data_IF_894306445928
#
_entry.id   IF_894306445928
#
_cell.length_a   1.000
_cell.length_b   1.000
_cell.length_c   1.000
_cell.angle_alpha   90.00
_cell.angle_beta   90.00
_cell.angle_gamma   90.00
#
_symmetry.space_group_name_H-M   'P 1'
#
loop_
_entity.id
_entity.type
_entity.pdbx_description
1 polymer ?
#
# COMPACT_ATOMS: atom_id res chain seq x y z
N UNK A 1 -31.38 51.30 -1.90
CA UNK A 1 -31.84 49.97 -1.23
C UNK A 1 -30.19 49.50 -0.68
N UNK A 2 -29.87 49.88 0.39
CA UNK A 2 -28.79 49.45 1.16
C UNK A 2 -29.07 48.03 1.70
N UNK A 3 -28.61 47.31 1.24
CA UNK A 3 -28.72 45.60 1.58
C UNK A 3 -27.51 45.80 2.75
N UNK A 4 -28.07 46.06 4.39
CA UNK A 4 -27.79 45.79 5.67
C UNK A 4 -27.11 44.37 5.93
N UNK A 5 -25.81 43.67 5.57
CA UNK A 5 -26.05 42.37 5.78
C UNK A 5 -25.14 42.53 7.39
N UNK A 6 -26.63 42.05 8.50
CA UNK A 6 -26.93 42.14 9.27
C UNK A 6 -26.10 40.57 10.57
N UNK A 7 -25.00 40.11 10.00
CA UNK A 7 -24.26 38.96 10.23
C UNK A 7 -23.48 38.58 10.61
N UNK A 8 -23.15 39.79 12.14
CA UNK A 8 -22.03 39.97 13.07
C UNK A 8 -21.92 40.00 14.82
N UNK A 9 -23.41 39.46 15.32
CA UNK A 9 -23.12 39.34 16.68
C UNK A 9 -22.65 37.80 17.29
N UNK A 10 -23.29 37.10 16.60
CA UNK A 10 -22.91 36.06 17.33
C UNK A 10 -21.79 35.14 17.58
N UNK A 11 -20.83 35.41 16.81
CA UNK A 11 -19.45 34.58 16.89
C UNK A 11 -18.96 34.92 18.10
N UNK A 12 -18.69 36.78 17.78
CA UNK A 12 -17.79 37.43 18.85
C UNK A 12 -18.44 36.92 20.29
N UNK A 13 -19.64 36.94 21.01
CA UNK A 13 -19.80 36.23 22.01
C UNK A 13 -19.27 35.24 22.24
N UNK A 14 -19.79 33.73 21.39
CA UNK A 14 -18.97 32.45 21.45
C UNK A 14 -17.92 32.89 21.48
N UNK A 15 -16.94 33.74 21.09
CA UNK A 15 -15.09 33.70 21.21
C UNK A 15 -15.14 34.06 22.35
N UNK A 16 -15.74 34.77 22.88
CA UNK A 16 -15.45 35.45 24.01
C UNK A 16 -15.91 34.19 25.18
N UNK A 17 -16.90 33.50 24.93
CA UNK A 17 -17.44 32.76 26.21
C UNK A 17 -16.36 31.47 26.08
N UNK A 18 -15.83 30.89 24.66
CA UNK A 18 -14.58 30.45 24.70
C UNK A 18 -13.22 30.40 25.08
N UNK A 19 -13.06 31.63 25.10
CA UNK A 19 -12.15 32.50 25.94
C UNK A 19 -11.92 32.28 27.03
N UNK A 20 -13.02 32.11 28.02
CA UNK A 20 -13.17 32.08 28.93
C UNK A 20 -13.37 30.56 29.74
N UNK A 21 -13.67 29.87 29.11
CA UNK A 21 -13.46 28.43 28.75
C UNK A 21 -11.88 28.03 29.26
N UNK A 22 -11.24 28.75 28.26
CA UNK A 22 -9.87 28.17 27.95
C UNK A 22 -9.28 28.96 29.07
N UNK A 23 -9.35 30.04 29.44
CA UNK A 23 -8.46 30.97 30.56
C UNK A 23 -8.67 30.08 31.45
N UNK A 24 -9.72 29.76 31.51
CA UNK A 24 -10.29 29.29 32.88
C UNK A 24 -9.37 27.38 32.84
N UNK A 25 -9.93 26.93 32.15
CA UNK A 25 -8.60 25.49 32.02
C UNK A 25 -7.39 25.54 32.01
N UNK A 26 -6.92 27.16 31.77
CA UNK A 26 -5.48 26.83 31.59
C UNK A 26 -4.86 28.03 32.52
N UNK A 27 -6.04 28.47 33.58
CA UNK A 27 -5.32 29.14 34.92
C UNK A 27 -4.38 28.49 35.92
N UNK A 28 -3.97 27.26 35.68
CA UNK A 28 -3.51 26.37 36.03
C UNK A 28 -2.01 26.38 35.46
N UNK A 29 -1.70 26.47 34.07
CA UNK A 29 -0.90 26.67 33.33
C UNK A 29 -0.08 27.58 32.98
N UNK A 30 1.44 28.35 33.32
CA UNK A 30 2.15 29.22 32.95
C UNK A 30 1.86 29.76 31.38
N UNK A 31 1.27 30.17 31.00
CA UNK A 31 1.18 30.57 29.43
C UNK A 31 1.09 31.91 29.72
N UNK A 32 2.19 32.34 28.76
CA UNK A 32 2.47 33.70 28.68
C UNK A 32 1.60 34.07 27.94
N UNK A 33 0.63 34.70 28.19
CA UNK A 33 -0.52 35.61 27.10
C UNK A 33 -0.20 36.83 26.67
N UNK A 34 0.72 37.33 26.97
CA UNK A 34 1.80 38.54 27.03
C UNK A 34 2.92 38.37 25.65
N UNK A 35 3.09 37.33 25.93
CA UNK A 35 4.28 37.05 24.55
C UNK A 35 3.11 36.08 23.36
N UNK A 36 2.37 35.52 23.44
CA UNK A 36 1.40 35.31 22.71
C UNK A 36 0.73 36.46 22.03
N UNK A 37 0.30 37.41 22.82
CA UNK A 37 -0.64 38.71 22.45
C UNK A 37 0.48 39.47 22.23
N UNK A 38 1.65 39.29 21.81
CA UNK A 38 2.43 40.07 21.58
C UNK A 38 3.31 39.65 19.87
N UNK A 39 3.01 38.11 20.60
CA UNK A 39 3.70 37.56 18.90
C UNK A 39 2.49 37.71 17.26
N UNK A 40 1.18 38.03 18.13
CA UNK A 40 -0.58 38.46 17.14
C UNK A 40 0.24 39.73 16.37
N UNK A 41 0.52 40.87 17.85
CA UNK A 41 0.53 42.16 17.20
C UNK A 41 1.61 42.80 16.50
N UNK A 42 3.22 41.46 16.69
CA UNK A 42 3.98 41.49 15.90
C UNK A 42 3.60 41.19 14.09
N UNK A 43 2.49 40.58 14.04
CA UNK A 43 2.09 40.01 12.51
C UNK A 43 1.07 40.60 12.29
N UNK A 44 0.67 42.12 12.39
CA UNK A 44 -0.43 43.02 11.77
C UNK A 44 0.68 44.59 11.49
N UNK A 45 0.37 45.47 10.08
CA UNK A 45 -0.06 44.66 8.81
C UNK A 45 0.31 45.73 7.69
N UNK A 46 0.65 44.84 6.68
CA UNK A 46 0.52 45.25 5.48
C UNK A 46 -0.11 44.79 4.39
N UNK A 47 -0.10 43.12 4.75
CA UNK A 47 -1.55 42.69 3.61
C UNK A 47 -2.90 41.92 4.04
N UNK A 48 -3.55 42.68 4.12
CA UNK A 48 -5.11 42.27 4.07
C UNK A 48 -5.61 41.04 3.19
N UNK A 49 -4.80 39.87 3.60
CA UNK A 49 -5.37 38.69 3.14
C UNK A 49 -5.26 37.65 4.19
N UNK A 50 -5.67 38.02 4.98
CA UNK A 50 -5.52 36.80 6.33
C UNK A 50 -7.18 36.62 6.70
N UNK A 51 -8.01 37.24 5.97
CA UNK A 51 -9.52 37.59 5.84
C UNK A 51 -10.24 36.46 5.28
N UNK A 52 -9.48 35.40 4.41
CA UNK A 52 -10.11 34.04 3.94
C UNK A 52 -10.00 33.43 5.30
N UNK A 53 -10.99 32.42 5.00
CA UNK A 53 -11.78 31.78 6.22
C UNK A 53 -10.34 31.06 6.82
N UNK A 54 -9.48 30.48 5.70
CA UNK A 54 -8.32 29.70 5.70
C UNK A 54 -6.86 29.42 6.74
N UNK A 55 -6.99 30.74 7.34
CA UNK A 55 -5.60 30.70 8.41
C UNK A 55 -6.18 31.36 9.40
N UNK A 56 -5.96 30.28 10.62
CA UNK A 56 -6.35 30.57 12.17
C UNK A 56 -4.78 31.05 12.67
N UNK A 57 -4.13 32.15 12.45
CA UNK A 57 -2.93 32.37 13.30
C UNK A 57 -2.94 32.25 14.38
N UNK A 58 -4.20 32.80 15.19
CA UNK A 58 -4.53 32.86 16.77
C UNK A 58 -4.58 31.27 16.92
N UNK A 59 -5.10 30.06 16.45
CA UNK A 59 -5.25 29.12 16.85
C UNK A 59 -3.75 28.38 17.06
N UNK A 60 -3.35 28.28 15.60
CA UNK A 60 -1.49 27.89 15.49
C UNK A 60 -0.64 28.17 16.61
N UNK A 61 -0.56 29.65 17.18
CA UNK A 61 0.24 30.06 18.13
C UNK A 61 -0.17 29.61 19.61
N UNK A 62 -1.20 29.28 19.85
CA UNK A 62 -1.99 29.03 21.10
C UNK A 62 -1.39 27.14 21.02
N UNK A 63 -2.09 26.94 20.19
CA UNK A 63 -1.88 25.25 20.09
C UNK A 63 -0.26 24.97 19.98
N UNK A 64 0.79 25.65 19.31
CA UNK A 64 2.31 25.60 19.81
C UNK A 64 2.61 25.65 20.68
N UNK A 65 1.97 26.42 21.77
CA UNK A 65 2.46 26.87 22.61
C UNK A 65 1.99 25.83 23.88
N UNK A 66 0.86 25.92 23.74
CA UNK A 66 0.21 24.41 24.80
C UNK A 66 0.95 23.43 24.48
N UNK A 67 1.39 22.63 23.29
CA UNK A 67 2.16 21.78 22.83
C UNK A 67 3.64 21.71 23.22
N UNK A 68 3.97 22.75 23.20
CA UNK A 68 5.37 22.84 23.82
C UNK A 68 5.52 22.73 25.31
N UNK A 69 4.34 23.27 25.97
CA UNK A 69 4.07 23.23 27.38
C UNK A 69 3.83 21.73 28.16
N UNK A 70 3.81 20.61 27.44
CA UNK A 70 3.31 19.20 27.59
C UNK A 70 2.08 19.58 28.38
N UNK A 71 0.84 20.70 27.89
CA UNK A 71 -0.18 20.50 28.71
C UNK A 71 -1.05 19.44 28.33
N UNK A 72 -1.71 19.09 29.66
CA UNK A 72 -2.83 18.09 29.57
C UNK A 72 -3.52 17.79 28.72
N UNK A 73 -4.31 16.45 27.98
CA UNK A 73 -5.23 16.06 27.06
C UNK A 73 -6.45 16.93 27.11
N UNK A 74 -7.11 17.57 28.25
CA UNK A 74 -8.23 18.23 28.06
C UNK A 74 -7.64 19.52 27.52
N UNK A 75 -7.07 20.15 27.83
CA UNK A 75 -6.47 21.76 27.12
C UNK A 75 -6.18 21.35 25.53
N UNK A 76 -5.73 20.42 25.20
CA UNK A 76 -5.48 20.68 23.88
C UNK A 76 -6.54 19.95 22.88
N UNK A 77 -7.64 19.15 23.98
CA UNK A 77 -8.77 18.73 23.20
C UNK A 77 -9.79 20.80 23.29
N UNK A 78 -9.76 20.98 23.96
CA UNK A 78 -10.49 22.42 24.43
C UNK A 78 -9.66 23.39 23.59
N UNK A 79 -8.33 23.26 22.99
CA UNK A 79 -8.22 23.96 22.15
C UNK A 79 -8.20 23.93 20.73
N UNK A 80 -8.46 22.29 20.32
CA UNK A 80 -8.76 21.98 18.84
C UNK A 80 -10.31 22.11 19.04
N UNK A 81 -10.94 22.18 19.38
CA UNK A 81 -12.65 22.05 19.61
C UNK A 81 -12.90 23.53 19.28
N UNK A 82 -11.94 24.41 19.93
CA UNK A 82 -12.32 25.88 19.34
C UNK A 82 -11.60 26.55 18.71
N UNK A 83 -10.20 26.20 18.04
CA UNK A 83 -9.68 26.31 16.66
C UNK A 83 -9.70 25.12 15.91
N UNK A 84 -10.79 24.90 14.86
CA UNK A 84 -10.67 23.41 14.66
C UNK A 84 -9.58 23.88 12.88
N UNK A 85 -9.25 24.55 12.76
CA UNK A 85 -8.76 24.79 11.40
C UNK A 85 -7.03 24.60 11.91
N UNK A 86 -6.56 25.32 13.39
CA UNK A 86 -4.96 25.04 13.71
C UNK A 86 -4.08 24.10 13.04
N UNK A 87 -5.35 23.05 12.90
CA UNK A 87 -4.05 21.92 12.55
C UNK A 87 -3.70 21.71 11.08
N UNK A 88 -4.80 21.88 10.16
CA UNK A 88 -4.92 21.53 9.03
C UNK A 88 -3.60 22.78 8.21
N UNK A 89 -3.45 24.02 8.28
CA UNK A 89 -1.92 24.70 7.96
C UNK A 89 -1.14 24.87 8.79
N UNK A 90 -0.89 23.73 9.31
CA UNK A 90 0.48 23.95 10.88
C UNK A 90 0.78 22.24 11.22
N UNK A 91 1.35 21.70 9.93
CA UNK A 91 2.36 20.51 10.03
C UNK A 91 3.39 20.70 11.44
N UNK A 92 3.54 21.62 11.36
CA UNK A 92 4.90 21.93 12.75
C UNK A 92 4.24 21.49 14.28
N UNK A 93 2.76 21.72 14.26
CA UNK A 93 2.24 21.68 15.56
C UNK A 93 2.20 19.78 15.90
N UNK A 94 1.80 19.15 14.36
CA UNK A 94 1.76 17.76 14.22
C UNK A 94 3.07 17.34 14.77
N UNK A 95 4.16 17.65 14.25
CA UNK A 95 5.51 16.85 14.98
C UNK A 95 5.83 17.51 16.39
N UNK A 96 5.70 19.13 16.21
CA UNK A 96 5.76 19.30 17.86
C UNK A 96 4.96 18.19 19.17
N UNK A 97 3.59 17.47 18.59
CA UNK A 97 3.06 17.16 19.26
C UNK A 97 4.30 15.67 19.21
N UNK A 98 4.35 15.27 18.25
CA UNK A 98 5.34 13.86 18.49
C UNK A 98 6.42 13.82 18.97
N UNK A 99 7.01 15.04 18.77
CA UNK A 99 8.33 14.64 19.94
C UNK A 99 8.24 14.77 21.40
N UNK A 100 6.59 15.61 21.48
CA UNK A 100 6.92 16.62 23.35
C UNK A 100 5.76 15.27 23.48
N UNK A 101 4.80 14.55 23.03
CA UNK A 101 4.03 13.26 23.87
C UNK A 101 4.08 12.18 23.40
N UNK A 102 6.06 11.48 23.72
CA UNK A 102 5.85 10.69 22.85
C UNK A 102 5.22 9.33 23.48
N UNK A 103 5.22 9.52 24.86
CA UNK A 103 4.33 8.44 25.90
C UNK A 103 2.71 8.39 25.98
N UNK A 104 2.35 9.64 25.35
CA UNK A 104 0.67 9.94 25.82
C UNK A 104 0.46 9.86 23.69
N UNK A 105 0.47 9.07 23.76
CA UNK A 105 -0.94 8.80 22.62
C UNK A 105 -2.26 9.30 22.17
N UNK A 106 -3.06 9.62 23.35
CA UNK A 106 -3.88 10.15 23.22
C UNK A 106 -4.21 11.68 22.84
N UNK A 107 -3.02 12.17 22.74
CA UNK A 107 -3.13 13.36 22.48
C UNK A 107 -2.96 13.60 20.80
N UNK A 108 -1.90 12.23 20.86
CA UNK A 108 -1.67 12.03 18.96
C UNK A 108 -3.06 12.00 18.15
N UNK A 109 -3.83 10.82 19.07
CA UNK A 109 -5.03 10.57 18.48
C UNK A 109 -5.99 11.43 18.70
N UNK A 110 -5.92 12.07 19.40
CA UNK A 110 -7.04 13.47 19.28
C UNK A 110 -6.81 14.19 17.87
N UNK A 111 -5.48 14.84 17.90
CA UNK A 111 -5.15 15.87 16.81
C UNK A 111 -5.76 15.21 15.79
N UNK A 112 -5.26 13.51 15.10
CA UNK A 112 -5.45 12.96 14.42
C UNK A 112 -6.74 12.96 13.60
N UNK A 113 -7.80 12.56 14.85
CA UNK A 113 -9.11 12.30 14.53
C UNK A 113 -9.56 13.53 14.52
N UNK A 114 -9.14 14.63 14.61
CA UNK A 114 -9.61 16.41 14.57
C UNK A 114 -9.37 16.61 13.28
N UNK A 115 -7.95 16.43 12.73
CA UNK A 115 -7.53 16.29 11.09
C UNK A 115 -8.80 15.91 9.93
N UNK A 116 -9.02 14.76 10.62
CA UNK A 116 -9.67 13.96 9.80
C UNK A 116 -11.11 13.87 9.56
N UNK A 117 -11.70 14.27 10.92
CA UNK A 117 -13.15 14.71 11.17
C UNK A 117 -13.86 15.62 10.12
N UNK A 118 -13.49 16.30 9.44
CA UNK A 118 -13.57 17.47 8.39
C UNK A 118 -14.08 16.81 6.57
N UNK A 119 -15.67 16.80 6.71
CA UNK A 119 -15.96 16.29 5.62
C UNK A 119 -15.95 17.34 4.23
N UNK A 120 -15.58 18.03 4.77
CA UNK A 120 -15.77 19.18 3.40
C UNK A 120 -14.83 19.62 2.67
N UNK A 121 -13.17 19.23 3.06
CA UNK A 121 -11.90 20.05 2.47
C UNK A 121 -11.94 19.28 1.18
N UNK A 122 -12.20 19.27 0.40
CA UNK A 122 -11.44 18.90 -1.08
C UNK A 122 -10.20 18.72 -1.31
N UNK A 123 -9.66 19.52 -0.16
CA UNK A 123 -8.08 20.63 -0.24
C UNK A 123 -7.76 19.93 1.26
N UNK A 124 -8.16 19.11 1.56
CA UNK A 124 -7.25 17.91 3.07
C UNK A 124 -6.00 17.24 2.30
N UNK A 125 -4.76 17.94 2.51
CA UNK A 125 -3.74 17.42 2.47
C UNK A 125 -3.94 16.53 3.89
N UNK A 126 -3.65 15.24 2.88
CA UNK A 126 -3.74 13.61 3.70
C UNK A 126 -2.25 13.82 4.51
N UNK A 127 -2.34 13.57 5.63
CA UNK A 127 -0.71 14.27 6.64
C UNK A 127 -0.43 12.83 6.72
N UNK A 128 -0.72 11.84 5.67
CA UNK A 128 0.26 10.06 5.62
C UNK A 128 1.48 10.27 5.15
N UNK A 129 2.30 10.76 4.32
CA UNK A 129 3.74 11.71 4.07
C UNK A 129 4.06 11.51 5.23
N UNK A 130 3.54 12.26 6.27
CA UNK A 130 4.25 12.27 7.99
C UNK A 130 4.45 11.07 8.33
N UNK A 131 3.36 10.14 8.21
CA UNK A 131 4.19 8.83 8.75
C UNK A 131 6.08 8.59 8.76
N UNK A 132 6.30 8.91 7.51
CA UNK A 132 7.88 8.70 7.04
C UNK A 132 8.65 9.43 7.90
N UNK A 133 8.08 10.56 8.25
CA UNK A 133 9.42 11.44 9.10
C UNK A 133 9.50 10.48 10.37
N UNK A 134 10.95 10.84 10.62
CA UNK A 134 11.67 10.04 11.94
C UNK A 134 11.09 11.00 13.11
N UNK A 135 10.57 12.23 12.78
CA UNK A 135 9.85 12.33 14.12
C UNK A 135 8.96 12.22 14.48
N UNK A 136 8.01 10.97 13.79
CA UNK A 136 6.74 10.45 13.87
C UNK A 136 7.06 8.75 14.85
N UNK A 137 7.10 8.67 15.88
CA UNK A 137 7.14 8.04 16.64
C UNK A 137 6.08 6.48 15.94
N UNK A 138 6.77 5.24 15.76
CA UNK A 138 5.44 4.10 14.97
C UNK A 138 4.42 4.11 16.50
N UNK A 139 4.34 4.10 17.45
CA UNK A 139 3.23 4.60 17.98
C UNK A 139 1.70 5.67 17.66
N UNK A 140 2.69 6.58 16.92
CA UNK A 140 1.72 8.04 16.42
C UNK A 140 1.82 7.49 15.05
N UNK A 141 2.26 6.66 14.08
CA UNK A 141 2.27 6.09 12.99
C UNK A 141 0.60 4.97 13.47
N UNK A 142 0.67 4.14 13.97
CA UNK A 142 -0.43 3.58 14.43
C UNK A 142 -1.55 3.97 14.71
N UNK A 143 -1.81 5.17 15.44
CA UNK A 143 -2.76 5.69 15.63
C UNK A 143 -3.35 6.81 14.54
N UNK A 144 -2.52 7.01 13.80
CA UNK A 144 -2.69 7.77 12.86
C UNK A 144 -3.57 6.71 11.79
N UNK A 145 -3.09 5.49 11.69
CA UNK A 145 -3.48 4.36 10.81
C UNK A 145 -4.18 3.66 11.18
N UNK A 146 -4.83 3.64 12.75
CA UNK A 146 -5.87 2.82 12.91
C UNK A 146 -7.43 4.17 12.80
N UNK A 147 -7.07 5.75 12.72
CA UNK A 147 -7.93 6.06 12.46
C UNK A 147 -8.81 6.62 10.83
N UNK A 148 -7.61 6.16 10.25
CA UNK A 148 -7.57 6.60 8.47
C UNK A 148 -7.38 5.44 7.80
N UNK A 149 -6.89 4.32 8.06
CA UNK A 149 -6.49 3.23 7.09
C UNK A 149 -6.09 3.67 5.82
N UNK A 150 -7.44 4.03 4.75
CA UNK A 150 -7.53 4.21 3.86
C UNK A 150 -6.51 5.18 3.15
N UNK A 151 -5.84 5.96 4.00
CA UNK A 151 -5.14 6.80 2.96
C UNK A 151 -3.59 6.60 2.69
N UNK A 152 -3.27 5.30 3.55
CA UNK A 152 -2.05 4.57 3.02
C UNK A 152 -2.49 3.93 1.08
N UNK A 153 -3.50 4.00 0.89
CA UNK A 153 -3.84 3.36 -0.68
C UNK A 153 -4.12 4.91 -1.07
N UNK A 154 -4.96 6.03 -0.70
CA UNK A 154 -5.05 7.18 -1.64
C UNK A 154 -3.94 7.57 -2.14
N UNK A 155 -3.86 8.53 -3.02
CA UNK A 155 -3.13 9.34 -4.31
C UNK A 155 -3.11 10.44 -2.65
N UNK A 156 -1.62 10.59 -2.65
CA UNK A 156 -1.21 12.02 -1.93
C UNK A 156 -0.36 13.30 -2.86
N UNK A 157 -1.29 14.42 -3.04
CA UNK A 157 -0.29 15.53 -3.73
C UNK A 157 0.91 16.21 -3.16
N UNK A 158 1.06 15.60 -2.32
CA UNK A 158 3.00 15.32 -0.84
C UNK A 158 3.75 14.70 -1.73
N UNK A 159 3.20 13.39 -2.28
CA UNK A 159 3.86 12.28 -2.48
C UNK A 159 4.39 13.17 -4.09
N UNK A 160 5.70 12.58 -4.59
CA UNK A 160 5.86 12.59 -6.33
C UNK A 160 5.07 11.84 -7.02
N UNK A 161 4.02 12.40 -8.12
CA UNK A 161 3.73 12.12 -8.89
C UNK A 161 2.08 11.39 -8.75
N UNK A 162 1.86 12.16 -7.57
CA UNK A 162 0.32 11.85 -7.00
C UNK A 162 0.24 10.23 -6.63
N UNK A 163 1.48 9.87 -6.48
CA UNK A 163 1.35 8.17 -5.93
C UNK A 163 0.79 8.31 -4.22
N UNK A 164 0.50 6.62 -3.83
CA UNK A 164 -0.16 6.37 -2.69
C UNK A 164 1.23 6.40 -1.89
N UNK A 165 0.91 6.32 -0.77
CA UNK A 165 2.30 5.78 0.28
C UNK A 165 2.63 4.82 0.19
N UNK A 166 1.88 3.84 0.04
CA UNK A 166 2.88 2.54 -0.36
C UNK A 166 3.45 2.23 -1.34
N UNK A 167 2.88 3.10 -2.68
CA UNK A 167 3.41 3.20 -3.83
C UNK A 167 4.82 3.93 -3.72
N UNK A 168 4.91 5.00 -2.92
CA UNK A 168 6.25 5.85 -2.33
C UNK A 168 7.18 4.56 -2.12
N UNK A 169 6.78 4.46 -0.93
CA UNK A 169 7.49 3.30 -0.17
C UNK A 169 8.01 2.54 -0.99
N UNK A 170 7.03 1.41 -1.40
CA UNK A 170 7.27 -0.03 -2.53
C UNK A 170 8.28 0.87 -3.92
N UNK A 171 8.28 1.65 -4.11
CA UNK A 171 9.12 2.40 -5.44
C UNK A 171 10.14 2.93 -5.06
N UNK A 172 10.12 3.63 -4.04
CA UNK A 172 11.64 3.84 -3.27
C UNK A 172 12.43 3.28 -2.49
N UNK A 173 13.82 4.15 -3.26
CA UNK A 173 15.31 3.46 -2.53
C UNK A 173 15.59 3.57 -1.53
N UNK A 174 14.72 4.66 -0.93
CA UNK A 174 15.15 5.48 0.94
C UNK A 174 15.43 3.90 1.35
N UNK A 175 14.30 3.12 0.93
CA UNK A 175 14.13 1.89 2.18
C UNK A 175 15.18 1.14 2.47
N UNK A 176 16.42 0.80 0.91
CA UNK A 176 17.37 0.16 0.88
C UNK A 176 18.20 0.90 1.15
N UNK A 177 18.33 2.46 1.07
CA UNK A 177 19.73 3.30 1.07
C UNK A 177 20.12 3.19 2.86
N UNK A 178 18.86 3.22 3.86
CA UNK A 178 18.91 3.83 5.14
C UNK A 178 19.43 2.15 5.48
N UNK A 179 19.91 1.32 5.37
CA UNK A 179 19.91 -0.21 6.19
C UNK A 179 19.09 -0.48 7.34
N UNK A 180 18.05 -0.07 6.89
CA UNK A 180 16.47 -0.48 7.89
C UNK A 180 16.98 -0.01 8.94
N UNK A 181 16.30 1.74 9.08
CA UNK A 181 16.27 1.78 10.47
C UNK A 181 15.05 1.20 10.68
N UNK A 182 14.72 0.62 12.40
CA UNK A 182 14.65 -0.03 12.77
C UNK A 182 12.57 0.47 12.70
N UNK A 183 12.37 1.74 12.99
CA UNK A 183 11.46 2.74 13.05
C UNK A 183 10.88 2.99 11.55
N UNK A 184 11.56 2.96 10.63
CA UNK A 184 10.78 3.31 9.35
C UNK A 184 9.92 1.67 8.73
N UNK A 185 10.67 0.50 9.21
CA UNK A 185 10.69 -0.77 9.01
C UNK A 185 9.37 -1.09 9.25
N UNK A 186 9.09 -0.54 11.18
CA UNK A 186 7.73 -0.84 11.89
C UNK A 186 7.08 -0.21 11.35
N UNK A 187 7.29 1.44 10.82
CA UNK A 187 6.05 1.82 10.12
C UNK A 187 5.70 1.53 8.78
N UNK A 188 6.36 0.64 7.78
CA UNK A 188 6.39 0.00 6.54
C UNK A 188 4.81 -1.25 7.14
N UNK A 189 5.74 -1.92 7.86
CA UNK A 189 4.82 -2.90 8.43
C UNK A 189 3.30 -2.41 8.78
N UNK A 190 3.44 -1.63 9.82
CA UNK A 190 2.12 -1.01 10.05
C UNK A 190 1.31 -0.61 8.48
N UNK A 191 2.12 0.23 7.74
CA UNK A 191 1.39 1.09 6.24
C UNK A 191 0.48 -0.41 5.59
N UNK A 192 1.22 -1.66 5.54
CA UNK A 192 0.87 -2.90 4.73
C UNK A 192 -0.43 -3.80 5.89
N UNK A 193 -0.18 -3.27 6.86
CA UNK A 193 -1.13 -4.19 7.75
C UNK A 193 -2.81 -3.59 7.78
N UNK A 194 -2.71 -1.60 7.85
CA UNK A 194 -3.41 -0.36 7.35
C UNK A 194 -3.93 -1.03 5.79
N UNK A 195 -3.22 -1.06 4.92
CA UNK A 195 -3.77 -1.49 3.70
C UNK A 195 -4.32 -2.63 3.36
N UNK A 196 -3.91 -3.59 4.17
CA UNK A 196 -5.14 -4.83 4.22
C UNK A 196 -6.32 -4.68 4.92
N UNK A 197 -6.46 -4.18 6.23
CA UNK A 197 -7.73 -3.07 6.55
C UNK A 197 -8.53 -2.24 5.59
N UNK A 198 -7.93 -1.92 4.69
CA UNK A 198 -8.68 -1.08 3.51
C UNK A 198 -9.65 -1.67 2.77
N UNK A 199 -8.85 -3.02 2.27
CA UNK A 199 -9.34 -4.03 1.68
C UNK A 199 -10.59 -4.72 2.22
N UNK A 200 -10.93 -4.64 3.22
CA UNK A 200 -12.17 -4.70 4.12
C UNK A 200 -13.31 -4.31 3.97
N UNK A 201 -12.95 -2.98 4.36
CA UNK A 201 -14.30 -1.48 4.78
C UNK A 201 -15.21 -1.10 3.85
N UNK A 202 -14.12 -0.54 3.03
CA UNK A 202 -15.01 0.21 1.84
C UNK A 202 -15.23 0.25 0.87
N UNK A 203 -14.99 -0.59 0.12
CA UNK A 203 -15.53 -0.89 -1.21
C UNK A 203 -16.58 -2.13 -1.35
N UNK A 204 -17.76 -1.71 -1.74
CA UNK A 204 -18.74 -2.77 -2.14
C UNK A 204 -18.44 -3.94 -3.11
N UNK A 205 -17.39 -3.34 -3.93
CA UNK A 205 -16.59 -5.01 -4.70
C UNK A 205 -15.78 -5.53 -3.45
N UNK A 206 -15.38 -4.92 -2.32
CA UNK A 206 -14.37 -5.58 -1.30
C UNK A 206 -14.90 -6.87 -0.38
N UNK A 207 -16.38 -6.70 -0.32
CA UNK A 207 -17.51 -7.47 0.60
C UNK A 207 -17.53 -8.93 -0.08
N UNK A 208 -16.81 -8.38 -1.32
CA UNK A 208 -16.67 -10.21 -1.54
C UNK A 208 -15.36 -10.91 -2.00
N UNK A 209 -14.58 -9.83 -1.62
CA UNK A 209 -13.04 -10.29 -1.95
C UNK A 209 -12.72 -9.99 -0.43
N UNK A 210 -12.66 -11.11 0.61
CA UNK A 210 -12.58 -11.33 2.02
C UNK A 210 -11.42 -11.35 2.18
N UNK A 211 -10.65 -11.42 3.45
CA UNK A 211 -9.38 -10.93 4.09
C UNK A 211 -8.38 -10.88 3.24
N UNK A 212 -7.84 -10.23 2.57
CA UNK A 212 -6.10 -10.39 2.18
C UNK A 212 -5.21 -10.65 2.96
N UNK A 213 -3.85 -11.03 2.97
CA UNK A 213 -3.03 -10.79 3.78
C UNK A 213 -2.35 -9.56 3.24
N UNK A 214 -0.72 -9.46 3.66
CA UNK A 214 -0.19 -7.98 3.83
C UNK A 214 0.58 -8.24 2.07
N UNK A 215 0.99 -9.53 2.29
CA UNK A 215 1.34 -10.23 1.29
C UNK A 215 0.61 -10.09 -0.35
N UNK A 216 -0.70 -10.57 0.41
CA UNK A 216 -1.50 -10.46 -1.47
C UNK A 216 -1.83 -8.58 -1.36
N UNK A 217 -1.58 -8.12 -0.50
CA UNK A 217 -2.25 -6.68 -0.90
C UNK A 217 -1.21 -5.45 -1.71
N UNK A 218 0.69 -6.39 -1.33
CA UNK A 218 1.88 -5.77 -2.14
C UNK A 218 1.99 -6.20 -2.86
N UNK A 219 2.18 -8.02 -3.14
CA UNK A 219 1.74 -8.41 -4.74
C UNK A 219 0.39 -7.48 -5.80
N UNK A 220 -0.52 -7.37 -5.35
CA UNK A 220 -1.95 -6.66 -5.80
C UNK A 220 -1.24 -5.81 -6.22
N UNK A 221 -0.49 -4.96 -5.45
CA UNK A 221 0.10 -3.64 -5.79
C UNK A 221 1.34 -3.22 -7.29
N UNK A 222 2.19 -4.28 -7.14
CA UNK A 222 3.37 -4.88 -7.60
C UNK A 222 2.72 -5.12 -9.29
N UNK A 223 1.82 -6.14 -9.04
CA UNK A 223 1.45 -6.35 -10.80
C UNK A 223 0.55 -5.54 -11.07
N UNK A 224 0.19 -4.41 -10.32
CA UNK A 224 -0.93 -3.75 -11.30
C UNK A 224 -0.07 -2.71 -11.93
N UNK A 225 1.52 -1.80 -11.20
CA UNK A 225 2.44 -1.65 -12.26
C UNK A 225 2.97 -1.60 -13.40
N UNK A 226 2.62 -1.35 -14.42
CA UNK A 226 2.37 -1.36 -16.19
C UNK A 226 3.90 -1.38 -15.97
N UNK A 227 4.64 -0.46 -15.90
CA UNK A 227 6.56 -1.08 -16.05
C UNK A 227 7.39 -1.40 -14.97
N UNK A 228 6.54 -2.43 -14.35
CA UNK A 228 7.41 -2.76 -12.97
C UNK A 228 8.65 -4.14 -13.84
N UNK A 229 7.85 -4.76 -15.23
CA UNK A 229 9.29 -5.88 -15.22
C UNK A 229 9.77 -5.11 -16.14
N UNK A 230 9.82 -3.74 -16.74
CA UNK A 230 10.98 -2.64 -17.45
C UNK A 230 11.70 -1.70 -16.88
N UNK A 231 11.31 -1.92 -15.34
CA UNK A 231 11.65 -0.71 -14.30
C UNK A 231 12.74 -2.06 -13.47
N UNK A 232 13.69 -2.07 -14.16
CA UNK A 232 15.50 -2.85 -12.93
C UNK A 232 15.56 -1.84 -11.49
N UNK A 233 15.16 -1.13 -11.26
CA UNK A 233 15.56 -0.10 -10.35
C UNK A 233 14.63 -0.82 -9.13
N UNK A 234 13.30 0.06 -9.72
CA UNK A 234 11.60 -0.78 -8.83
C UNK A 234 11.55 -1.52 -8.79
N UNK A 235 12.25 -2.84 -9.47
CA UNK A 235 11.87 -4.21 -9.46
C UNK A 235 13.18 -4.83 -8.14
N UNK A 236 13.79 -4.31 -8.60
CA UNK A 236 15.17 -4.39 -7.25
C UNK A 236 14.90 -4.28 -5.98
N UNK A 237 13.88 -3.05 -6.20
CA UNK A 237 13.56 -2.67 -4.68
C UNK A 237 12.68 -3.43 -3.92
N UNK A 238 11.34 -3.53 -5.49
CA UNK A 238 10.79 -4.23 -4.78
C UNK A 238 10.95 -5.79 -4.29
N UNK A 239 11.92 -6.56 -4.85
CA UNK A 239 12.45 -8.12 -4.73
C UNK A 239 13.00 -7.91 -3.09
N UNK A 240 14.01 -7.05 -3.16
CA UNK A 240 14.71 -6.69 -2.01
C UNK A 240 13.71 -6.52 -0.69
N UNK A 241 12.70 -5.91 -1.12
CA UNK A 241 11.76 -5.73 0.44
C UNK A 241 10.67 -6.71 0.69
N UNK A 242 10.21 -6.93 -0.72
CA UNK A 242 9.98 -8.61 0.02
C UNK A 242 10.86 -9.88 0.07
N UNK A 243 11.94 -10.02 -0.15
CA UNK A 243 13.06 -10.43 0.97
C UNK A 243 13.14 -10.27 2.54
N UNK A 244 13.29 -8.76 2.27
CA UNK A 244 13.11 -8.75 3.93
C UNK A 244 11.67 -8.68 4.90
N UNK A 245 10.65 -8.84 4.08
CA UNK A 245 9.52 -9.22 4.61
C UNK A 245 9.32 -10.59 4.86
N UNK A 246 9.90 -11.56 3.97
CA UNK A 246 10.27 -13.08 4.31
C UNK A 246 10.55 -13.48 5.20
N UNK A 247 12.18 -12.91 5.52
CA UNK A 247 12.95 -12.84 6.50
C UNK A 247 12.28 -12.61 7.97
N UNK A 248 11.56 -11.59 8.04
CA UNK A 248 11.47 -10.47 9.43
C UNK A 248 10.08 -11.43 9.80
N UNK A 249 8.79 -11.85 8.42
CA UNK A 249 7.41 -12.16 8.96
C UNK A 249 7.05 -13.27 7.97
N UNK A 250 8.21 -14.08 7.31
CA UNK A 250 7.63 -15.60 6.65
C UNK A 250 6.02 -15.92 6.46
N UNK A 251 5.52 -15.61 7.92
CA UNK A 251 4.41 -16.20 7.93
C UNK A 251 3.08 -15.40 6.76
N UNK A 252 3.49 -13.86 6.56
CA UNK A 252 2.36 -14.02 5.58
C UNK A 252 2.55 -14.09 4.73
N UNK A 253 3.53 -14.49 4.08
CA UNK A 253 3.53 -15.40 2.83
C UNK A 253 2.69 -16.80 2.50
N UNK A 254 2.61 -17.39 4.16
CA UNK A 254 2.17 -18.69 4.29
C UNK A 254 0.78 -18.73 4.12
N UNK A 255 0.07 -18.19 4.92
CA UNK A 255 -1.43 -17.57 5.18
C UNK A 255 -2.20 -17.13 3.66
N UNK A 256 -2.65 -18.47 3.37
CA UNK A 256 -3.52 -18.04 2.45
C UNK A 256 -5.02 -16.87 2.75
N UNK A 257 -5.46 -16.53 1.72
CA UNK A 257 -6.59 -15.62 2.15
C UNK A 257 -7.82 -16.66 2.13
N UNK A 258 -9.20 -16.13 2.43
CA UNK A 258 -10.62 -16.55 2.93
C UNK A 258 -10.85 -17.25 1.96
N UNK A 259 -10.46 -17.21 0.45
CA UNK A 259 -10.41 -18.27 -0.48
C UNK A 259 -9.85 -19.37 -0.73
N UNK A 260 -9.03 -19.55 -0.22
CA UNK A 260 -7.49 -20.13 -0.01
C UNK A 260 -6.80 -19.68 -1.48
N UNK A 261 -6.64 -18.74 -1.71
CA UNK A 261 -5.63 -17.86 -2.42
C UNK A 261 -3.96 -17.96 -2.02
N UNK A 262 -3.36 -18.44 -2.43
CA UNK A 262 -1.81 -18.25 -1.68
C UNK A 262 -1.47 -16.74 -2.53
N UNK A 263 -0.27 -16.24 -2.01
CA UNK A 263 0.42 -14.85 -2.73
C UNK A 263 0.97 -15.42 -3.64
N UNK A 264 1.71 -16.67 -3.80
CA UNK A 264 1.68 -17.65 -5.25
C UNK A 264 0.80 -17.28 -6.82
N UNK A 265 -0.50 -17.76 -6.03
CA UNK A 265 -1.74 -17.67 -6.80
C UNK A 265 -1.99 -16.08 -7.56
N UNK A 266 -1.62 -15.46 -6.71
CA UNK A 266 -2.25 -14.05 -6.83
C UNK A 266 -0.94 -13.76 -8.25
N UNK A 267 0.30 -13.62 -8.14
CA UNK A 267 1.54 -13.76 -8.96
C UNK A 267 0.85 -14.57 -10.16
N UNK A 268 0.55 -15.54 -10.32
CA UNK A 268 0.72 -16.40 -11.35
C UNK A 268 -0.52 -16.18 -11.91
N UNK A 269 -1.68 -15.71 -11.24
CA UNK A 269 -2.95 -15.70 -12.25
C UNK A 269 -2.74 -14.27 -12.74
N UNK A 270 -1.75 -13.77 -13.34
CA UNK A 270 -1.62 -12.27 -14.05
C UNK A 270 -1.32 -13.08 -15.26
N UNK A 271 -1.13 -12.44 -16.51
CA UNK A 271 -0.29 -12.65 -17.86
C UNK A 271 1.04 -12.25 -17.55
N UNK A 272 1.84 -12.96 -17.65
CA UNK A 272 3.31 -12.32 -17.69
C UNK A 272 3.62 -11.72 -19.11
N UNK A 273 3.63 -10.89 -19.61
CA UNK A 273 4.50 -10.21 -20.57
C UNK A 273 5.47 -9.23 -20.87
N UNK A 274 6.68 -9.86 -20.42
CA UNK A 274 7.69 -9.81 -20.22
C UNK A 274 8.65 -9.29 -21.61
N UNK A 275 8.79 -8.54 -22.35
CA UNK A 275 8.93 -7.95 -23.76
C UNK A 275 10.30 -8.02 -23.91
N UNK A 276 11.22 -7.81 -22.55
CA UNK A 276 12.62 -7.91 -22.39
C UNK A 276 13.28 -9.28 -21.40
N UNK A 277 14.16 -9.59 -21.93
CA UNK A 277 15.01 -10.50 -21.06
C UNK A 277 15.31 -10.60 -19.89
N UNK A 278 15.50 -8.98 -19.37
CA UNK A 278 15.53 -8.59 -18.08
C UNK A 278 14.21 -8.72 -17.28
N UNK A 279 13.01 -8.28 -18.11
CA UNK A 279 11.69 -8.53 -17.24
C UNK A 279 11.73 -10.23 -16.96
N UNK A 280 11.61 -11.22 -17.78
CA UNK A 280 12.01 -12.34 -17.23
C UNK A 280 12.78 -12.38 -16.42
N UNK A 281 13.95 -12.58 -15.97
CA UNK A 281 14.75 -12.68 -14.43
C UNK A 281 13.91 -11.85 -13.27
N UNK A 282 13.48 -10.33 -13.62
CA UNK A 282 12.64 -10.27 -12.62
C UNK A 282 11.56 -11.21 -12.39
N UNK A 283 10.72 -11.43 -13.22
CA UNK A 283 9.56 -12.62 -13.01
C UNK A 283 9.81 -13.61 -12.13
N UNK A 284 11.37 -13.87 -12.47
CA UNK A 284 11.57 -15.60 -11.56
C UNK A 284 11.87 -15.23 -10.41
N UNK A 285 12.92 -14.18 -10.32
CA UNK A 285 13.18 -14.10 -9.56
C UNK A 285 11.89 -13.65 -8.10
N UNK A 286 11.20 -12.97 -8.35
CA UNK A 286 9.71 -12.67 -7.93
C UNK A 286 9.06 -13.92 -7.19
N UNK A 287 8.97 -14.83 -8.34
CA UNK A 287 7.99 -16.22 -7.93
C UNK A 287 9.05 -16.93 -6.79
N UNK A 288 10.25 -16.62 -7.05
CA UNK A 288 11.65 -17.38 -6.11
C UNK A 288 11.41 -17.22 -5.05
N UNK A 289 11.02 -15.93 -5.01
CA UNK A 289 11.20 -15.23 -3.34
C UNK A 289 10.30 -15.69 -2.67
N UNK A 290 9.00 -15.72 -3.34
CA UNK A 290 7.59 -16.52 -2.59
C UNK A 290 7.91 -17.98 -2.42
N UNK A 291 8.02 -18.61 -3.50
CA UNK A 291 8.59 -20.28 -2.97
C UNK A 291 9.64 -20.55 -2.33
N UNK A 292 10.60 -19.95 -2.25
CA UNK A 292 11.61 -19.82 -0.92
C UNK A 292 11.08 -19.92 0.69
N UNK A 293 10.15 -18.80 0.46
CA UNK A 293 9.58 -18.69 2.18
C UNK A 293 8.23 -20.07 2.13
N UNK A 294 7.61 -20.18 1.24
CA UNK A 294 6.32 -21.39 0.92
C UNK A 294 6.46 -21.95 -0.21
N UNK A 295 7.16 -22.82 0.04
CA UNK A 295 7.31 -24.16 -1.04
C UNK A 295 5.82 -24.86 -1.20
N UNK A 296 5.21 -25.20 -0.03
CA UNK A 296 4.06 -25.92 -0.40
C UNK A 296 2.64 -25.24 -0.77
N UNK A 297 3.28 -23.85 -1.28
CA UNK A 297 1.94 -23.10 -2.23
C UNK A 297 1.98 -23.77 -3.21
N UNK A 298 3.08 -24.45 -3.86
CA UNK A 298 3.50 -24.92 -5.10
C UNK A 298 2.35 -25.80 -5.14
N UNK A 299 2.11 -26.59 -4.42
CA UNK A 299 0.71 -27.89 -4.32
C UNK A 299 -0.41 -27.25 -4.05
N UNK A 300 -1.14 -26.20 -3.48
CA UNK A 300 -2.37 -25.94 -3.62
C UNK A 300 -2.66 -25.42 -4.78
N UNK A 301 -3.49 -26.49 -4.79
CA UNK A 301 -4.54 -25.93 -6.25
C UNK A 301 -5.74 -24.48 -6.13
N UNK A 302 -5.63 -23.79 -7.11
CA UNK A 302 -6.66 -22.81 -7.03
C UNK A 302 -7.38 -22.98 -7.87
N UNK A 303 -9.00 -23.22 -7.86
CA UNK A 303 -10.07 -23.64 -8.97
C UNK A 303 -9.69 -24.83 -9.65
N UNK A 304 -9.65 -26.01 -8.81
CA UNK A 304 -8.70 -27.08 -9.15
C UNK A 304 -7.60 -27.13 -9.93
N UNK A 305 -6.74 -26.04 -10.33
CA UNK A 305 -5.40 -25.85 -11.13
C UNK A 305 -4.23 -25.59 -10.63
N UNK A 306 -3.35 -26.61 -10.19
CA UNK A 306 -1.94 -26.42 -10.03
C UNK A 306 -1.30 -25.02 -10.18
N UNK A 307 -0.43 -24.47 -9.46
CA UNK A 307 0.44 -23.01 -9.83
C UNK A 307 1.52 -23.14 -11.21
N UNK A 308 1.40 -24.85 -11.53
CA UNK A 308 2.65 -24.65 -12.56
C UNK A 308 1.29 -24.50 -13.89
N UNK A 309 0.58 -24.74 -13.70
CA UNK A 309 -0.58 -24.77 -14.94
C UNK A 309 -1.08 -23.10 -15.35
N UNK A 310 -1.08 -22.50 -14.08
CA UNK A 310 -0.61 -20.96 -14.52
C UNK A 310 -0.05 -20.37 -15.13
N UNK A 311 1.50 -20.59 -14.30
CA UNK A 311 2.68 -20.34 -14.96
C UNK A 311 2.52 -20.79 -16.66
N UNK A 312 2.29 -21.87 -17.03
CA UNK A 312 2.68 -22.17 -18.42
C UNK A 312 1.29 -21.20 -19.13
N UNK A 313 0.24 -21.52 -19.03
CA UNK A 313 -0.83 -21.08 -19.64
C UNK A 313 -0.63 -19.40 -19.55
N UNK A 314 -0.34 -18.63 -18.80
CA UNK A 314 0.03 -17.51 -18.31
C UNK A 314 1.24 -17.13 -19.19
N UNK A 315 2.59 -17.79 -19.28
CA UNK A 315 4.33 -17.75 -19.97
C UNK A 315 4.94 -17.08 -19.24
N UNK A 316 4.71 -17.96 -17.64
CA UNK A 316 5.80 -17.36 -16.30
C UNK A 316 7.09 -18.16 -16.68
N UNK A 317 8.49 -17.35 -16.22
CA UNK A 317 9.73 -18.04 -16.77
C UNK A 317 10.13 -18.57 -15.21
N UNK A 318 9.11 -19.78 -14.78
CA UNK A 318 9.43 -19.89 -13.71
C UNK A 318 8.84 -21.70 -13.62
N UNK A 319 8.32 -22.47 -14.40
CA UNK A 319 8.09 -24.09 -14.21
C UNK A 319 9.16 -24.50 -14.04
N UNK A 320 10.66 -24.52 -14.21
CA UNK A 320 11.52 -25.46 -13.48
C UNK A 320 11.54 -24.59 -11.97
N UNK A 321 11.21 -23.60 -11.40
CA UNK A 321 11.18 -23.92 -9.72
C UNK A 321 10.36 -24.38 -9.25
N UNK A 322 8.73 -24.09 -10.30
CA UNK A 322 7.76 -24.79 -9.12
C UNK A 322 7.74 -26.91 -9.58
N UNK A 323 8.69 -26.83 -10.43
CA UNK A 323 9.02 -28.29 -10.35
C UNK A 323 10.22 -28.96 -9.47
N UNK A 324 11.28 -27.77 -9.33
CA UNK A 324 11.92 -28.15 -8.16
C UNK A 324 11.28 -28.16 -6.78
N UNK A 325 9.99 -28.14 -6.95
CA UNK A 325 9.59 -27.97 -5.45
C UNK A 325 8.50 -29.07 -5.42
N UNK A 326 7.48 -29.42 -6.45
CA UNK A 326 6.52 -30.15 -6.59
C UNK A 326 6.22 -31.01 -7.96
N UNK A 327 7.19 -31.97 -8.47
CA UNK A 327 8.10 -32.81 -9.71
C UNK A 327 6.10 -33.07 -10.09
N UNK A 328 5.52 -34.29 -9.35
CA UNK A 328 4.84 -34.36 -8.98
C UNK A 328 3.11 -33.62 -9.76
N UNK A 329 3.42 -32.44 -9.77
CA UNK A 329 3.05 -31.52 -10.60
C UNK A 329 2.73 -31.76 -12.10
N UNK A 330 3.49 -32.59 -12.73
CA UNK A 330 3.45 -32.79 -14.20
C UNK A 330 2.89 -33.80 -14.69
N UNK A 331 1.99 -34.37 -13.51
CA UNK A 331 1.15 -35.84 -13.73
C UNK A 331 -0.50 -35.53 -13.24
N UNK A 332 -0.63 -34.04 -12.88
CA UNK A 332 -1.73 -33.67 -12.23
C UNK A 332 -2.13 -32.44 -14.00
N UNK A 333 -3.37 -33.15 -13.85
CA UNK A 333 -4.35 -32.89 -15.25
C UNK A 333 -5.32 -31.53 -14.97
N UNK A 334 -5.01 -30.53 -15.72
CA UNK A 334 -5.71 -29.12 -15.56
C UNK A 334 -7.78 -29.49 -15.35
N UNK A 335 -8.43 -29.27 -14.45
CA UNK A 335 -9.44 -29.48 -14.47
C UNK A 335 -10.54 -28.76 -15.25
N UNK A 336 -9.89 -27.48 -16.02
CA UNK A 336 -10.50 -27.04 -16.51
C UNK A 336 -10.14 -27.00 -17.95
N UNK A 337 -9.10 -27.21 -18.34
CA UNK A 337 -8.75 -27.35 -19.69
C UNK A 337 -8.69 -29.06 -19.80
N UNK A 338 -8.89 -29.76 -19.31
CA UNK A 338 -8.78 -31.38 -19.09
C UNK A 338 -6.89 -31.75 -19.69
N UNK A 339 -6.43 -30.68 -19.54
CA UNK A 339 -4.73 -30.98 -20.22
C UNK A 339 -3.54 -30.96 -19.36
N UNK A 340 -2.75 -31.59 -19.45
CA UNK A 340 -1.48 -31.77 -18.56
C UNK A 340 -0.54 -30.16 -18.61
N UNK A 341 0.46 -29.99 -18.30
CA UNK A 341 1.19 -28.91 -18.26
C UNK A 341 1.99 -28.60 -19.50
N UNK A 342 2.53 -29.55 -20.07
CA UNK A 342 3.29 -29.95 -21.24
C UNK A 342 2.17 -29.50 -22.59
N UNK A 343 0.89 -29.87 -22.17
CA UNK A 343 -0.07 -29.82 -23.30
C UNK A 343 -0.17 -28.49 -23.68
N UNK A 344 -0.43 -27.94 -22.04
CA UNK A 344 -0.90 -26.36 -22.24
C UNK A 344 0.13 -25.73 -22.66
N UNK A 345 1.15 -25.69 -22.76
CA UNK A 345 2.19 -24.98 -22.70
C UNK A 345 2.32 -25.51 -24.68
N UNK A 346 2.07 -26.71 -24.94
CA UNK A 346 2.22 -26.50 -26.58
C UNK A 346 0.47 -25.98 -27.18
N UNK A 347 -0.10 -26.11 -26.30
CA UNK A 347 -1.74 -25.91 -26.67
C UNK A 347 -1.89 -23.89 -27.03
N UNK A 348 -1.05 -23.20 -26.00
CA UNK A 348 -0.62 -22.01 -25.46
C UNK A 348 -0.34 -21.48 -27.26
N UNK A 349 -1.66 -20.85 -27.70
CA UNK A 349 -1.18 -19.99 -29.00
C UNK A 349 -0.54 -18.92 -28.73
N UNK A 350 0.50 -19.07 -29.22
CA UNK A 350 1.25 -17.83 -29.52
C UNK A 350 0.15 -16.02 -29.67
N UNK A 351 -0.32 -15.54 -28.97
CA UNK A 351 -1.41 -14.40 -29.00
C UNK A 351 0.08 -13.98 -29.68
N UNK A 352 0.19 -13.94 -30.81
CA UNK A 352 1.10 -12.77 -31.79
C UNK A 352 0.01 -11.80 -32.06
N UNK A 353 0.76 -10.78 -31.00
CA UNK A 353 -0.53 -9.78 -31.12
C UNK A 353 -0.20 -9.09 -32.76
N UNK A 354 -1.05 -9.27 -33.36
CA UNK A 354 -1.43 -9.18 -35.03
C UNK A 354 -1.15 -7.37 -34.85
N UNK A 355 -0.82 -6.54 -34.39
CA UNK A 355 -0.13 -5.04 -34.84
C UNK A 355 1.34 -5.51 -35.11
N UNK A 356 1.04 -4.55 -36.47
CA UNK A 356 2.21 -3.87 -37.21
C UNK A 356 3.18 -3.37 -36.37
N UNK A 357 4.23 -3.83 -36.30
CA UNK A 357 5.90 -3.09 -36.20
C UNK A 357 6.91 -4.09 -35.80
N UNK A 358 7.40 -4.42 -36.91
CA UNK A 358 9.29 -3.80 -37.07
C UNK A 358 10.14 -4.63 -35.45
N UNK A 359 10.50 -6.17 -36.01
CA UNK A 359 12.22 -5.98 -35.91
C UNK A 359 13.09 -5.69 -34.60
N UNK A 360 12.51 -6.36 -33.60
CA UNK A 360 13.47 -6.81 -33.08
C UNK A 360 13.76 -8.21 -32.64
N UNK A 361 14.78 -9.20 -32.65
CA UNK A 361 14.57 -10.70 -32.54
C UNK A 361 15.29 -10.70 -31.35
N UNK A 362 14.72 -10.31 -30.01
CA UNK A 362 14.49 -10.77 -29.27
C UNK A 362 13.84 -11.88 -28.44
N UNK A 363 14.85 -13.10 -28.06
CA UNK A 363 14.84 -14.13 -27.90
C UNK A 363 13.24 -14.72 -27.20
N UNK A 364 12.34 -14.76 -27.52
CA UNK A 364 10.98 -15.04 -26.41
C UNK A 364 11.66 -16.27 -26.25
N UNK A 365 11.31 -16.99 -25.48
CA UNK A 365 11.26 -18.83 -24.79
C UNK A 365 9.93 -19.27 -25.65
N UNK A 366 10.40 -19.96 -27.00
CA UNK A 366 9.09 -20.36 -27.31
C UNK A 366 8.38 -21.60 -26.56
N UNK A 367 6.86 -21.32 -26.82
CA UNK A 367 6.41 -22.58 -26.38
C UNK A 367 6.63 -23.52 -26.53
N UNK A 368 7.44 -24.18 -27.80
CA UNK A 368 7.94 -25.16 -28.08
C UNK A 368 9.31 -25.61 -27.03
N UNK A 369 10.29 -24.42 -26.76
CA UNK A 369 11.02 -24.58 -25.57
C UNK A 369 10.78 -24.76 -24.11
N UNK A 370 9.95 -24.27 -23.85
CA UNK A 370 9.03 -25.04 -22.20
C UNK A 370 8.68 -26.41 -22.70
N UNK A 371 7.62 -26.82 -23.54
CA UNK A 371 7.24 -27.73 -23.58
C UNK A 371 8.35 -28.90 -24.00
N UNK A 372 8.99 -28.87 -24.21
CA UNK A 372 10.82 -29.70 -24.59
C UNK A 372 11.38 -29.58 -23.00
N UNK A 373 11.12 -28.68 -22.08
CA UNK A 373 11.54 -28.79 -20.98
C UNK A 373 10.67 -29.49 -19.69
N UNK A 374 9.47 -29.15 -20.15
CA UNK A 374 8.15 -29.71 -18.99
C UNK A 374 8.29 -31.63 -19.53
N UNK A 375 8.79 -31.68 -20.87
CA UNK A 375 8.75 -33.25 -20.99
C UNK A 375 10.15 -33.76 -20.96
N UNK A 376 11.24 -32.97 -20.74
CA UNK A 376 12.69 -33.81 -20.31
C UNK A 376 12.39 -33.67 -18.47
N UNK A 377 11.95 -33.28 -18.54
CA UNK A 377 11.76 -32.74 -16.38
C UNK A 377 11.09 -33.92 -16.14
N UNK A 378 9.75 -35.12 -16.79
CA UNK A 378 9.70 -36.43 -16.67
C UNK A 378 9.37 -37.03 -17.72
N UNK A 379 10.33 -37.93 -18.11
CA UNK A 379 10.83 -38.60 -19.31
C UNK A 379 9.82 -40.16 -19.19
N UNK A 380 9.49 -39.97 -17.95
CA UNK A 380 8.49 -41.29 -17.90
C UNK A 380 7.25 -41.48 -18.00
N UNK A 381 6.32 -40.07 -19.00
CA UNK A 381 5.05 -39.74 -19.22
C UNK A 381 4.69 -40.17 -20.52
N UNK A 382 5.63 -41.18 -21.16
CA UNK A 382 5.58 -42.45 -22.56
C UNK A 382 4.69 -43.04 -21.80
N UNK A 383 3.54 -42.71 -21.06
CA UNK A 383 2.63 -43.60 -20.40
C UNK A 383 1.76 -44.21 -21.73
N UNK A 384 1.13 -45.30 -22.36
CA UNK A 384 0.79 -45.74 -23.90
C UNK A 384 -0.65 -44.60 -23.60
N UNK A 385 -0.97 -43.86 -24.28
CA UNK A 385 -2.55 -43.12 -24.39
C UNK A 385 -3.71 -44.21 -24.04
N UNK A 386 -4.06 -43.60 -23.22
CA UNK A 386 -5.72 -44.87 -22.51
C UNK A 386 -6.18 -45.19 -24.01
N UNK A 387 -6.66 -46.31 -24.35
CA UNK A 387 -7.10 -46.86 -25.17
C UNK A 387 -8.30 -46.77 -25.75
N UNK A 388 -9.02 -45.41 -24.78
CA UNK A 388 -10.23 -45.02 -25.47
C UNK A 388 -9.90 -43.89 -26.32
N UNK A 389 -9.04 -43.75 -26.42
CA UNK A 389 -8.54 -42.75 -28.27
C UNK A 389 -8.07 -43.47 -28.91
N UNK A 390 -7.64 -45.19 -28.75
CA UNK A 390 -7.22 -45.76 -29.74
C UNK A 390 -8.44 -46.73 -30.93
N UNK A 391 -9.38 -45.68 -30.81
CA UNK A 391 -10.59 -46.46 -31.60
C UNK A 391 -11.19 -45.77 -33.06
N UNK A 392 -10.45 -44.35 -33.09
CA UNK A 392 -10.62 -44.06 -34.46
C UNK A 392 -9.52 -44.45 -35.74
N UNK A 393 -9.69 -46.00 -35.93
CA UNK A 393 -9.19 -46.24 -37.11
C UNK A 393 -9.53 -45.31 -38.12
N UNK A 394 -8.58 -45.02 -39.06
CA UNK A 394 -9.11 -44.64 -40.54
C UNK A 394 -9.48 -45.82 -41.43
N UNK A 395 -10.84 -46.04 -41.31
CA UNK A 395 -11.74 -46.64 -42.49
C UNK A 395 -11.00 -46.11 -43.76
N UNK A 396 -10.24 -46.30 -44.63
CA UNK A 396 -10.15 -46.12 -45.37
C UNK A 396 -10.73 -46.96 -47.17
#
# INVERSE_FOLDING_TARGET
MNIDDGTQPLEQHEKNDIKRKIEHELSYLPIDWDSVNSQLKSLEPSTAQWASKEDDPMGRLLLGQVLSNQAPLNVVETVLTVFPDCLIYNPPAFFMACRHYKTNQNVLVTMVKHSLSRPDSSDSECPFPWILSDLVTVSAAQAILEIYPQGVLEPSPMLPGKTTLLDYLVRSSELQKHQVNSNLWTKFKLILVSAECCQKGNCAACKNNGVLTPAHVLLKRIMSYPDFFDNVSVARNIIWLLNQLAFADAWIFQKADHKGIYPLHVLLRQLCTPQHHTGRVIARELVKTVLQVHPQSARCALEQRLPIHWAVDHNWPCHDLLLAVYPEALDAQDSTSELYPFQIAAASKRTTSTSYQQTTNVSSVSALDITFELLRANPTHVQPMPSKYAGIRAEA
#
